data_IF_579881432213
#
_entry.id   IF_579881432213
#
_cell.length_a   1.000
_cell.length_b   1.000
_cell.length_c   1.000
_cell.angle_alpha   90.00
_cell.angle_beta   90.00
_cell.angle_gamma   90.00
#
_symmetry.space_group_name_H-M   'P 1'
#
loop_
_entity.id
_entity.type
_entity.pdbx_description
1 polymer ?
#
# COMPACT_ATOMS: atom_id res chain seq x y z
N UNK A 1 20.99 12.39 -9.79
CA UNK A 1 19.55 12.30 -10.11
C UNK A 1 19.64 11.79 -11.55
N UNK A 2 18.67 11.12 -12.06
CA UNK A 2 18.81 10.39 -13.15
C UNK A 2 17.32 11.35 -14.14
N UNK A 3 17.75 10.69 -15.30
CA UNK A 3 16.28 11.73 -16.33
C UNK A 3 15.73 10.20 -16.61
N UNK A 4 16.39 8.51 -16.93
CA UNK A 4 16.23 7.75 -16.92
C UNK A 4 15.79 6.61 -15.99
N UNK A 5 14.72 5.97 -15.65
CA UNK A 5 14.52 4.99 -14.43
C UNK A 5 14.29 3.87 -15.00
N UNK A 6 15.09 2.85 -14.54
CA UNK A 6 14.49 1.22 -15.05
C UNK A 6 14.01 0.43 -14.09
N UNK A 7 13.17 0.08 -13.98
CA UNK A 7 12.58 -0.57 -12.53
C UNK A 7 11.76 -1.90 -12.87
N UNK A 8 12.17 -2.75 -12.00
CA UNK A 8 11.59 -4.08 -11.93
C UNK A 8 10.96 -4.81 -10.70
N UNK A 9 9.70 -5.41 -10.74
CA UNK A 9 9.51 -6.32 -9.62
C UNK A 9 10.85 -7.50 -9.55
N UNK A 10 10.96 -7.69 -8.18
CA UNK A 10 11.87 -8.59 -8.20
C UNK A 10 11.97 -10.59 -8.52
N UNK A 11 10.44 -10.53 -8.21
CA UNK A 11 10.28 -12.13 -8.57
C UNK A 11 8.93 -11.68 -9.68
N UNK A 12 8.97 -13.27 -10.06
CA UNK A 12 7.88 -13.70 -11.00
C UNK A 12 6.44 -14.19 -10.19
N UNK A 13 5.13 -14.21 -11.13
CA UNK A 13 4.09 -14.35 -10.40
C UNK A 13 4.01 -16.07 -9.75
N UNK A 14 4.74 -16.80 -10.93
CA UNK A 14 5.16 -17.96 -10.81
C UNK A 14 6.45 -18.74 -10.27
N UNK A 15 6.84 -17.79 -9.74
CA UNK A 15 8.74 -17.86 -8.77
C UNK A 15 8.25 -16.97 -7.71
N UNK A 16 7.35 -17.39 -7.08
CA UNK A 16 7.11 -16.18 -5.65
C UNK A 16 7.99 -16.24 -4.75
N UNK A 17 8.91 -14.58 -4.35
CA UNK A 17 9.34 -14.17 -3.41
C UNK A 17 8.79 -14.80 -2.21
N UNK A 18 9.24 -13.47 -0.94
CA UNK A 18 8.17 -13.97 0.49
C UNK A 18 6.49 -13.55 0.21
N UNK A 19 6.19 -14.82 0.91
CA UNK A 19 4.40 -14.60 1.38
C UNK A 19 4.50 -14.71 2.69
N UNK A 20 3.48 -13.56 3.30
CA UNK A 20 2.73 -14.08 5.11
C UNK A 20 1.72 -12.93 4.97
N UNK A 21 1.80 -11.55 5.15
CA UNK A 21 0.45 -10.69 5.54
C UNK A 21 0.21 -10.42 4.21
N UNK A 22 1.19 -9.89 3.61
CA UNK A 22 0.89 -9.96 2.00
C UNK A 22 2.33 -10.40 1.30
N UNK A 23 1.83 -10.53 -0.08
CA UNK A 23 2.72 -11.07 -1.11
C UNK A 23 3.47 -10.49 -1.59
N UNK A 24 4.76 -10.69 -1.70
CA UNK A 24 5.87 -9.85 -1.84
C UNK A 24 5.26 -9.78 -3.47
N UNK A 25 5.26 -10.73 -4.35
CA UNK A 25 5.61 -10.38 -5.92
C UNK A 25 4.08 -9.49 -6.47
N UNK A 26 2.87 -9.52 -5.76
CA UNK A 26 2.10 -8.70 -5.80
C UNK A 26 2.04 -7.45 -5.34
N UNK A 27 2.40 -7.05 -4.07
CA UNK A 27 3.14 -5.62 -3.82
C UNK A 27 4.04 -4.88 -4.47
N UNK A 28 5.52 -5.67 -4.90
CA UNK A 28 6.04 -5.17 -5.66
C UNK A 28 6.16 -4.71 -6.71
N UNK A 29 4.93 -5.11 -7.80
CA UNK A 29 4.30 -4.60 -9.15
C UNK A 29 4.02 -3.42 -8.53
N UNK A 30 3.13 -3.72 -7.67
CA UNK A 30 2.39 -2.28 -7.47
C UNK A 30 3.20 -0.94 -7.32
N UNK A 31 4.05 -1.05 -6.76
CA UNK A 31 5.10 -0.44 -6.43
C UNK A 31 5.81 0.12 -7.54
N UNK A 32 6.28 -0.82 -7.96
CA UNK A 32 6.78 -0.91 -9.97
C UNK A 32 6.17 0.50 -10.54
N UNK A 33 4.81 -0.24 -10.62
CA UNK A 33 3.55 0.54 -11.42
C UNK A 33 3.48 1.58 -10.89
N UNK A 34 2.98 2.25 -9.67
CA UNK A 34 3.10 3.22 -9.30
C UNK A 34 3.94 4.47 -9.39
N UNK A 35 5.79 4.17 -8.95
CA UNK A 35 6.65 4.55 -8.66
C UNK A 35 6.62 5.42 -10.63
N UNK A 36 6.95 3.90 -11.48
CA UNK A 36 6.96 4.23 -13.34
C UNK A 36 5.33 5.46 -13.67
N UNK A 37 4.72 5.00 -12.93
CA UNK A 37 3.75 6.60 -13.54
C UNK A 37 4.45 8.10 -13.04
N UNK A 38 4.04 8.00 -11.56
CA UNK A 38 5.29 9.47 -10.80
C UNK A 38 6.11 9.53 -11.74
N UNK A 39 7.22 9.00 -12.05
CA UNK A 39 8.08 9.81 -13.13
C UNK A 39 7.94 10.12 -14.38
N UNK A 40 6.86 9.38 -14.65
CA UNK A 40 6.62 9.87 -16.07
C UNK A 40 5.83 10.89 -16.20
N UNK A 41 4.95 11.13 -15.01
CA UNK A 41 4.07 12.20 -15.00
C UNK A 41 5.01 13.65 -14.50
N UNK A 42 6.26 13.21 -14.06
CA UNK A 42 7.42 14.29 -13.72
C UNK A 42 8.14 14.36 -15.57
N UNK A 43 7.89 13.71 -16.61
CA UNK A 43 8.32 14.65 -17.62
C UNK A 43 9.63 13.45 -18.05
N UNK A 44 10.18 12.24 -17.01
CA UNK A 44 11.46 11.94 -17.20
C UNK A 44 11.05 10.27 -17.65
N UNK A 45 11.96 9.76 -18.27
CA UNK A 45 11.62 8.40 -18.92
C UNK A 45 11.66 7.28 -18.14
N UNK A 46 10.72 6.13 -18.07
CA UNK A 46 10.56 5.28 -17.32
C UNK A 46 9.57 4.27 -17.68
N UNK A 47 10.91 3.19 -17.40
CA UNK A 47 10.52 1.20 -18.56
C UNK A 47 10.35 0.50 -16.56
N UNK A 48 9.59 0.02 -17.25
CA UNK A 48 8.85 -1.14 -16.06
C UNK A 48 8.72 -2.46 -16.77
N UNK A 49 9.26 -3.39 -15.85
CA UNK A 49 9.50 -5.09 -16.02
C UNK A 49 8.79 -5.43 -15.20
N UNK A 50 7.95 -6.57 -15.75
CA UNK A 50 7.47 -7.72 -14.64
C UNK A 50 7.65 -9.25 -15.36
N UNK A 51 8.84 -10.34 -14.81
CA UNK A 51 8.77 -11.03 -15.11
C UNK A 51 7.73 -11.85 -15.06
N UNK A 52 7.92 -13.41 -15.65
CA UNK A 52 6.52 -14.22 -16.01
C UNK A 52 7.21 -15.97 -16.01
N UNK A 53 8.35 -16.10 -15.72
CA UNK A 53 9.43 -17.60 -15.56
C UNK A 53 8.62 -18.01 -14.31
N UNK A 54 9.00 -19.42 -14.65
CA UNK A 54 8.89 -20.38 -13.64
C UNK A 54 9.62 -20.94 -12.74
N UNK A 55 10.73 -20.49 -13.32
CA UNK A 55 12.13 -20.52 -12.99
C UNK A 55 12.89 -19.60 -11.91
N UNK A 56 13.42 -19.70 -10.90
CA UNK A 56 14.18 -18.46 -10.06
C UNK A 56 15.54 -18.08 -10.77
N UNK A 57 16.15 -19.02 -11.53
CA UNK A 57 16.87 -18.86 -12.13
C UNK A 57 16.94 -17.99 -13.69
N UNK A 58 15.73 -17.78 -14.18
CA UNK A 58 15.18 -17.71 -15.14
C UNK A 58 14.77 -16.34 -14.72
N UNK A 59 14.19 -15.93 -13.92
CA UNK A 59 13.71 -14.76 -13.12
C UNK A 59 15.13 -13.60 -13.20
N UNK A 60 15.99 -14.40 -12.91
CA UNK A 60 17.39 -13.75 -12.27
C UNK A 60 17.54 -13.07 -13.40
N UNK A 61 17.83 -14.32 -14.75
CA UNK A 61 18.43 -13.69 -15.74
C UNK A 61 17.46 -12.78 -16.39
N UNK A 62 16.48 -13.29 -17.20
CA UNK A 62 15.32 -12.13 -17.80
C UNK A 62 15.45 -10.64 -17.03
N UNK A 63 15.35 -10.74 -15.55
CA UNK A 63 15.51 -9.34 -15.09
C UNK A 63 16.76 -8.09 -15.89
N UNK A 64 17.76 -9.01 -15.03
CA UNK A 64 19.39 -8.41 -15.62
C UNK A 64 19.49 -8.36 -16.75
N UNK A 65 18.79 -9.15 -18.00
CA UNK A 65 19.05 -9.01 -19.63
C UNK A 65 18.35 -7.88 -19.81
N UNK A 66 16.73 -7.76 -19.22
CA UNK A 66 15.81 -6.58 -19.89
C UNK A 66 16.46 -5.23 -19.22
N UNK A 67 17.37 -5.26 -17.79
CA UNK A 67 18.13 -3.87 -17.11
C UNK A 67 19.25 -3.58 -18.41
N UNK A 68 19.71 -4.66 -19.08
CA UNK A 68 20.90 -4.26 -19.43
C UNK A 68 21.03 -3.91 -20.83
N UNK A 69 19.80 -4.08 -21.56
CA UNK A 69 18.94 -3.44 -22.72
C UNK A 69 19.05 -2.16 -22.82
N UNK A 70 18.96 -1.18 -21.62
CA UNK A 70 19.40 -0.24 -21.79
C UNK A 70 20.61 0.18 -21.34
N UNK A 71 21.03 1.31 -22.11
CA UNK A 71 22.48 2.03 -22.13
C UNK A 71 22.53 3.68 -20.43
N UNK A 72 21.10 4.15 -20.12
CA UNK A 72 21.51 4.88 -19.82
C UNK A 72 19.91 4.71 -18.69
N UNK A 73 20.05 5.27 -17.55
CA UNK A 73 19.22 5.67 -16.04
C UNK A 73 20.28 5.00 -14.87
N UNK A 74 19.14 4.74 -13.87
CA UNK A 74 19.49 3.88 -13.24
C UNK A 74 18.08 2.65 -12.74
N UNK A 75 19.11 1.49 -12.62
CA UNK A 75 18.47 0.45 -12.34
C UNK A 75 18.10 -0.16 -10.90
N UNK A 76 16.68 -0.21 -11.03
CA UNK A 76 16.22 -0.73 -9.89
C UNK A 76 14.91 -1.63 -9.78
N UNK A 77 15.23 -2.82 -8.46
CA UNK A 77 14.64 -3.66 -8.58
C UNK A 77 13.78 -3.63 -6.99
N UNK A 78 12.80 -3.79 -7.22
CA UNK A 78 11.71 -3.91 -5.85
C UNK A 78 11.23 -5.04 -5.49
N UNK A 79 11.13 -4.93 -4.31
CA UNK A 79 11.57 -6.38 -3.33
C UNK A 79 10.81 -5.93 -1.95
N UNK A 80 10.16 -7.20 -1.11
CA UNK A 80 10.02 -7.14 0.32
C UNK A 80 10.33 -8.20 1.19
N UNK A 81 11.15 -7.58 2.11
CA UNK A 81 11.54 -7.87 3.03
C UNK A 81 10.95 -9.22 3.47
N UNK A 82 11.69 -10.42 4.66
CA UNK A 82 11.06 -11.55 5.17
C UNK A 82 12.10 -11.87 6.40
N UNK A 83 11.91 -12.55 7.49
CA UNK A 83 12.02 -12.81 8.32
C UNK A 83 11.68 -13.51 9.19
N UNK A 84 10.27 -13.59 9.84
CA UNK A 84 9.95 -14.44 11.29
C UNK A 84 8.21 -13.25 11.69
N UNK A 85 7.19 -14.37 11.47
CA UNK A 85 6.42 -13.45 11.50
C UNK A 85 6.05 -12.81 12.85
N UNK A 86 5.84 -11.19 12.82
CA UNK A 86 5.93 -10.34 14.50
C UNK A 86 5.20 -9.27 14.18
N UNK A 87 4.41 -8.76 15.56
CA UNK A 87 3.64 -7.54 15.61
C UNK A 87 4.50 -6.44 15.52
N UNK A 88 6.31 -6.86 15.91
CA UNK A 88 6.98 -5.84 16.09
C UNK A 88 7.51 -4.68 14.33
N UNK A 89 7.75 -3.41 14.67
CA UNK A 89 8.24 -2.48 13.28
C UNK A 89 9.60 -3.08 12.92
N UNK A 90 9.79 -3.64 11.70
CA UNK A 90 11.63 -4.13 10.82
C UNK A 90 11.71 -2.94 10.05
N UNK A 91 11.21 -2.41 9.34
CA UNK A 91 11.73 -1.51 9.10
C UNK A 91 11.86 -1.87 7.09
N UNK A 92 12.46 -0.77 6.78
CA UNK A 92 13.09 -0.56 5.22
C UNK A 92 14.58 -0.63 5.13
N UNK A 93 15.12 -1.20 3.83
CA UNK A 93 16.63 -1.04 3.99
C UNK A 93 16.75 -1.09 2.30
N UNK A 94 17.97 -0.78 2.08
CA UNK A 94 18.38 -0.36 0.64
C UNK A 94 19.81 -1.14 0.17
N UNK A 95 19.52 -2.24 -0.35
CA UNK A 95 20.76 -2.99 -1.04
C UNK A 95 21.50 -2.35 -2.07
N UNK A 96 22.54 -2.15 -2.14
CA UNK A 96 23.38 -1.74 -3.00
C UNK A 96 25.20 -2.97 -3.36
N UNK A 97 25.86 -2.91 -4.97
CA UNK A 97 26.90 -3.34 -5.34
C UNK A 97 27.91 -2.24 -4.65
N UNK A 98 27.51 -1.08 -5.55
CA UNK A 98 29.03 0.38 -5.68
C UNK A 98 27.47 1.42 -5.37
N UNK A 99 26.54 1.75 -5.11
CA UNK A 99 25.99 2.93 -4.78
C UNK A 99 25.45 3.50 -3.38
N UNK A 100 26.12 3.66 -2.23
CA UNK A 100 26.06 3.50 -0.70
C UNK A 100 25.12 4.77 -0.97
N UNK A 101 25.66 5.85 -1.40
CA UNK A 101 24.86 6.78 -1.19
C UNK A 101 23.62 7.53 -1.33
N UNK A 102 23.80 6.87 -2.52
CA UNK A 102 22.22 6.42 -3.13
C UNK A 102 21.34 5.32 -2.57
N UNK A 103 21.68 4.58 -2.32
CA UNK A 103 20.68 3.23 -1.29
C UNK A 103 20.38 3.78 -0.08
N UNK A 104 21.62 4.33 0.58
CA UNK A 104 21.79 5.56 1.85
C UNK A 104 20.12 6.66 1.62
N UNK A 105 20.09 7.18 0.66
CA UNK A 105 19.36 8.03 0.75
C UNK A 105 18.08 7.85 0.29
N UNK A 106 17.60 6.66 -0.79
CA UNK A 106 16.27 6.04 -0.96
C UNK A 106 15.68 5.56 0.12
N UNK A 107 16.69 4.72 1.13
CA UNK A 107 16.20 4.08 2.07
C UNK A 107 15.67 5.20 3.46
N UNK A 108 16.68 6.07 3.52
CA UNK A 108 15.93 7.11 4.70
C UNK A 108 14.44 7.92 4.18
N UNK A 109 14.16 7.92 2.87
CA UNK A 109 13.04 8.94 2.23
C UNK A 109 12.09 8.50 2.37
N UNK A 110 12.49 6.60 2.25
CA UNK A 110 11.11 5.93 2.03
C UNK A 110 10.81 5.82 3.62
N UNK A 111 11.56 5.76 4.85
CA UNK A 111 11.28 5.28 6.55
C UNK A 111 10.91 6.88 6.73
N UNK A 112 11.44 8.25 6.11
CA UNK A 112 10.50 9.13 6.55
C UNK A 112 8.98 8.79 5.75
N UNK A 113 8.94 8.83 4.54
CA UNK A 113 7.79 8.67 4.20
C UNK A 113 6.85 7.33 4.47
N UNK A 114 7.05 6.52 5.00
CA UNK A 114 6.50 5.25 4.97
C UNK A 114 6.17 5.11 6.97
N UNK A 115 6.65 5.59 7.59
CA UNK A 115 7.06 5.91 9.39
C UNK A 115 7.79 4.42 9.49
N UNK A 116 8.69 4.30 8.72
CA UNK A 116 9.15 3.05 9.01
C UNK A 116 10.53 3.03 9.57
N UNK A 117 11.32 2.04 10.61
CA UNK A 117 12.61 2.02 10.58
C UNK A 117 13.85 2.04 9.57
N UNK A 118 14.41 3.12 9.63
CA UNK A 118 15.24 3.12 8.62
C UNK A 118 16.78 1.96 9.11
N UNK A 119 16.54 0.99 8.49
CA UNK A 119 17.58 0.02 8.57
C UNK A 119 18.98 0.42 7.75
N UNK A 120 18.73 2.02 6.47
CA UNK A 120 19.88 2.22 5.61
C UNK A 120 20.44 1.10 4.59
N UNK A 121 21.68 1.71 3.93
CA UNK A 121 21.62 1.14 2.78
C UNK A 121 22.46 -0.46 3.42
N UNK A 122 22.42 -0.90 2.58
CA UNK A 122 23.38 -2.17 2.82
C UNK A 122 24.32 -2.66 1.61
N UNK A 123 25.55 -3.31 1.91
CA UNK A 123 26.47 -3.51 0.54
C UNK A 123 25.83 -5.25 0.48
N UNK A 124 25.41 -5.67 -0.69
CA UNK A 124 25.20 -6.62 -0.84
C UNK A 124 25.93 -7.42 -2.39
N UNK A 125 27.30 -7.59 -2.17
CA UNK A 125 27.84 -8.02 -3.81
C UNK A 125 27.71 -9.22 -3.83
N UNK A 126 26.77 -10.29 -3.50
CA UNK A 126 26.46 -11.69 -3.95
C UNK A 126 25.40 -11.87 -4.55
N UNK A 127 24.28 -10.34 -4.28
CA UNK A 127 22.88 -10.31 -5.39
C UNK A 127 22.95 -10.48 -6.85
N UNK A 128 22.51 -11.41 -7.27
CA UNK A 128 22.50 -11.62 -8.73
C UNK A 128 22.08 -10.23 -9.80
N UNK A 129 20.99 -9.58 -9.22
CA UNK A 129 20.82 -8.41 -9.87
C UNK A 129 21.87 -7.38 -9.75
N UNK A 130 21.93 -6.75 -8.40
CA UNK A 130 23.22 -5.82 -8.13
C UNK A 130 24.71 -6.50 -8.93
N UNK A 131 25.13 -7.24 -8.66
CA UNK A 131 26.41 -7.93 -9.44
C UNK A 131 26.09 -7.99 -11.00
N UNK A 132 24.90 -8.24 -11.68
CA UNK A 132 25.43 -8.43 -13.13
C UNK A 132 24.71 -7.31 -14.08
N UNK A 133 23.84 -6.02 -13.47
CA UNK A 133 23.59 -5.40 -14.28
C UNK A 133 25.03 -3.91 -14.37
N UNK A 134 24.66 -3.57 -15.43
CA UNK A 134 25.98 -2.99 -15.97
C UNK A 134 26.05 -1.14 -15.71
N UNK A 135 24.72 -0.66 -15.02
CA UNK A 135 24.39 0.80 -15.21
C UNK A 135 24.59 0.55 -13.39
N UNK A 136 24.76 1.92 -12.50
CA UNK A 136 24.09 2.24 -11.43
C UNK A 136 22.88 1.46 -11.24
N UNK A 137 23.21 0.98 -9.75
CA UNK A 137 21.89 -0.37 -10.06
C UNK A 137 21.29 -0.31 -8.14
N UNK A 138 20.47 -0.25 -7.09
CA UNK A 138 20.05 -0.51 -6.43
C UNK A 138 18.69 -1.36 -6.08
N UNK A 139 18.45 -2.42 -5.20
CA UNK A 139 17.47 -3.14 -4.55
C UNK A 139 16.79 -2.61 -3.32
N UNK A 140 15.84 -2.31 -3.27
CA UNK A 140 14.84 -1.52 -2.20
C UNK A 140 14.07 -2.83 -1.90
N UNK A 141 14.25 -3.26 -0.46
CA UNK A 141 13.26 -3.90 0.23
C UNK A 141 12.44 -2.83 1.24
N UNK A 142 11.31 -2.50 0.54
CA UNK A 142 10.31 -2.08 0.86
C UNK A 142 9.82 -1.67 2.73
N UNK A 143 9.32 -3.14 3.20
CA UNK A 143 9.13 -3.06 3.98
C UNK A 143 8.83 -4.79 4.45
N UNK A 144 8.83 -5.42 5.59
CA UNK A 144 8.90 -7.16 6.28
C UNK A 144 7.61 -7.35 5.42
N UNK A 145 7.29 -8.39 4.70
CA UNK A 145 6.04 -9.21 4.33
C UNK A 145 5.40 -9.91 5.43
N UNK A 146 6.29 -10.26 6.90
CA UNK A 146 6.07 -11.23 7.50
C UNK A 146 5.80 -10.16 9.07
N UNK A 147 5.88 -8.81 8.78
CA UNK A 147 5.95 -7.69 10.15
C UNK A 147 4.30 -6.82 10.44
N UNK A 148 3.53 -7.25 10.94
CA UNK A 148 2.10 -6.40 10.73
C UNK A 148 2.20 -5.30 10.83
N UNK A 149 3.17 -4.40 11.94
CA UNK A 149 3.45 -2.81 11.87
C UNK A 149 4.04 -2.45 10.32
N UNK A 150 5.22 -3.11 10.01
CA UNK A 150 5.32 -2.61 8.41
C UNK A 150 4.06 -2.41 7.35
N UNK A 151 3.58 -3.38 7.37
CA UNK A 151 2.62 -3.95 6.23
C UNK A 151 1.34 -3.24 6.48
N UNK A 152 0.75 -2.66 8.00
CA UNK A 152 0.12 -1.53 8.45
C UNK A 152 0.43 -0.27 8.20
N UNK A 153 1.85 0.02 7.95
CA UNK A 153 2.36 1.53 7.48
C UNK A 153 2.38 1.46 6.03
N UNK A 154 2.69 0.36 5.59
CA UNK A 154 3.22 0.19 4.13
C UNK A 154 1.72 0.85 3.52
N UNK A 155 0.22 0.09 3.95
CA UNK A 155 -0.57 0.04 3.44
C UNK A 155 -1.24 1.60 3.53
N UNK A 156 -1.09 2.20 4.49
CA UNK A 156 -1.48 3.62 4.65
C UNK A 156 -0.64 4.69 4.01
N UNK A 157 0.22 4.71 4.12
CA UNK A 157 1.39 5.38 3.37
C UNK A 157 2.02 5.15 1.73
N UNK A 158 1.21 3.79 1.11
CA UNK A 158 1.55 3.46 0.01
C UNK A 158 2.07 4.24 -1.08
N UNK A 159 1.03 5.56 -1.49
CA UNK A 159 1.02 6.98 -1.85
C UNK A 159 2.35 7.87 -2.18
N UNK A 160 3.04 7.86 -0.71
CA UNK A 160 4.15 9.04 -0.27
C UNK A 160 5.00 8.05 -0.35
N UNK A 161 5.23 6.44 0.11
CA UNK A 161 6.43 5.96 -0.27
C UNK A 161 6.38 5.71 -2.00
N UNK A 162 6.12 5.46 -3.11
CA UNK A 162 6.19 5.79 -3.86
C UNK A 162 6.53 7.06 -4.75
N UNK A 163 5.97 7.98 -4.09
CA UNK A 163 6.71 9.80 -4.28
C UNK A 163 8.10 9.57 -3.67
N UNK A 164 8.38 9.23 -2.62
CA UNK A 164 9.51 8.74 -1.96
C UNK A 164 10.66 8.28 -2.91
N UNK A 165 10.48 7.35 -3.48
CA UNK A 165 11.27 6.49 -4.21
C UNK A 165 11.44 7.53 -5.31
N UNK A 166 10.53 7.87 -6.38
CA UNK A 166 10.80 8.28 -7.22
C UNK A 166 11.58 9.72 -7.12
N UNK A 167 10.99 10.43 -6.14
CA UNK A 167 11.38 11.96 -6.06
C UNK A 167 13.01 11.72 -6.02
N UNK A 168 13.73 10.81 -4.84
CA UNK A 168 14.98 10.10 -4.62
C UNK A 168 15.76 10.29 -6.25
N UNK A 169 15.06 9.00 -7.06
CA UNK A 169 15.56 9.12 -8.07
C UNK A 169 16.11 9.67 -8.71
N UNK A 170 14.78 10.91 -9.39
CA UNK A 170 14.71 11.99 -10.41
C UNK A 170 15.02 13.49 -9.83
N UNK A 171 15.33 13.89 -8.48
CA UNK A 171 15.23 15.12 -8.10
C UNK A 171 13.89 16.03 -7.54
N UNK A 172 13.47 15.78 -8.03
CA UNK A 172 11.76 16.69 -8.13
C UNK A 172 10.85 15.80 -9.41
N UNK A 173 9.70 15.61 -8.54
CA UNK A 173 8.56 15.15 -8.72
C UNK A 173 7.73 16.09 -8.80
N UNK A 174 6.87 16.23 -10.38
CA UNK A 174 5.23 16.83 -10.55
C UNK A 174 4.61 15.67 -9.40
N UNK A 175 4.47 15.95 -8.11
CA UNK A 175 3.58 15.58 -7.81
C UNK A 175 2.22 16.27 -8.39
N UNK A 176 1.29 15.76 -9.19
CA UNK A 176 -0.01 16.45 -9.60
C UNK A 176 -0.10 17.03 -8.27
N UNK A 177 0.22 18.47 -7.93
CA UNK A 177 -0.68 18.90 -7.04
C UNK A 177 -1.88 18.81 -7.18
N UNK A 178 -3.08 18.14 -6.31
CA UNK A 178 -4.43 18.25 -6.94
C UNK A 178 -4.35 19.52 -6.89
N UNK A 179 -5.16 19.87 -8.24
CA UNK A 179 -5.44 21.01 -8.32
C UNK A 179 -6.49 21.24 -7.98
N UNK A 180 -6.52 22.68 -6.66
CA UNK A 180 -7.33 22.70 -6.28
C UNK A 180 -8.47 22.85 -6.88
N UNK A 181 -9.81 21.97 -7.22
CA UNK A 181 -9.92 21.76 -8.45
C UNK A 181 -10.85 23.34 -8.31
N UNK A 182 -10.36 23.56 -9.84
CA UNK A 182 -11.38 25.29 -10.25
C UNK A 182 -12.83 24.47 -10.08
N UNK A 183 -13.32 25.20 -8.64
CA UNK A 183 -14.68 25.04 -7.90
C UNK A 183 -15.56 24.38 -9.19
N UNK A 184 -15.24 22.98 -8.75
CA UNK A 184 -15.88 21.73 -9.72
C UNK A 184 -17.30 22.32 -9.70
N UNK A 185 -17.74 22.72 -10.52
CA UNK A 185 -19.50 22.28 -10.91
C UNK A 185 -19.14 21.40 -9.68
N UNK A 186 -20.60 21.46 -8.54
CA UNK A 186 -20.71 20.73 -7.79
C UNK A 186 -21.13 19.57 -8.28
N UNK A 187 -20.06 18.32 -7.80
CA UNK A 187 -20.13 17.00 -8.60
C UNK A 187 -21.75 16.24 -8.98
N UNK A 188 -22.47 16.16 -9.97
CA UNK A 188 -23.47 15.96 -9.76
C UNK A 188 -23.40 14.41 -9.06
N UNK A 189 -24.19 13.49 -8.69
CA UNK A 189 -24.25 12.48 -7.36
C UNK A 189 -23.68 11.29 -8.66
N UNK A 190 -22.52 10.76 -8.77
CA UNK A 190 -22.09 9.44 -9.52
C UNK A 190 -23.03 8.59 -9.00
N UNK A 191 -23.82 8.33 -10.39
CA UNK A 191 -25.02 7.18 -10.03
C UNK A 191 -24.49 6.12 -9.44
N UNK A 192 -23.27 5.67 -9.75
CA UNK A 192 -22.46 4.30 -9.99
C UNK A 192 -21.64 4.24 -8.50
N UNK A 193 -21.88 4.71 -7.49
CA UNK A 193 -21.55 4.64 -5.58
C UNK A 193 -22.63 3.81 -5.27
N UNK A 194 -21.75 3.27 -4.31
CA UNK A 194 -22.66 2.22 -3.24
C UNK A 194 -23.66 2.97 -2.16
N UNK A 195 -24.69 2.78 -2.38
CA UNK A 195 -25.78 3.58 -1.51
C UNK A 195 -25.89 3.47 0.03
N UNK A 196 -25.13 2.03 0.92
CA UNK A 196 -24.82 1.83 1.82
C UNK A 196 -23.85 2.42 2.24
N UNK A 197 -22.52 2.44 1.06
CA UNK A 197 -20.99 3.02 1.40
C UNK A 197 -21.75 4.92 1.71
N UNK A 198 -21.61 5.46 0.63
CA UNK A 198 -22.77 6.40 0.58
C UNK A 198 -22.97 7.45 1.99
N UNK A 199 -23.85 6.02 2.75
CA UNK A 199 -25.27 6.53 4.02
C UNK A 199 -24.02 6.33 4.77
N UNK A 200 -22.61 5.81 5.26
CA UNK A 200 -22.04 5.80 5.96
C UNK A 200 -20.70 7.14 5.79
N UNK A 201 -20.36 7.21 4.93
CA UNK A 201 -19.78 8.03 4.85
C UNK A 201 -20.48 9.67 5.15
N UNK A 202 -21.53 9.68 4.89
CA UNK A 202 -22.21 10.95 5.35
C UNK A 202 -22.77 10.61 7.05
N UNK A 203 -23.13 9.65 7.78
CA UNK A 203 -23.15 9.67 8.86
C UNK A 203 -21.24 10.10 10.18
N UNK A 204 -20.72 8.99 9.05
CA UNK A 204 -18.92 9.53 9.57
C UNK A 204 -18.88 11.06 9.97
N UNK A 205 -19.17 11.66 8.70
CA UNK A 205 -19.06 13.10 8.82
C UNK A 205 -19.85 13.95 9.53
N UNK A 206 -21.15 13.52 9.91
CA UNK A 206 -22.46 14.45 10.50
C UNK A 206 -21.32 14.03 11.75
N UNK A 207 -21.30 12.88 12.50
CA UNK A 207 -20.79 12.84 13.66
C UNK A 207 -19.27 13.24 14.15
N UNK A 208 -18.86 13.85 13.25
CA UNK A 208 -17.32 14.27 13.16
C UNK A 208 -16.23 13.33 13.41
N UNK A 209 -16.22 12.18 12.41
CA UNK A 209 -15.38 11.70 11.88
C UNK A 209 -14.70 12.19 11.58
N UNK A 210 -13.73 11.99 10.83
CA UNK A 210 -12.19 11.68 9.67
C UNK A 210 -11.54 11.27 9.34
N UNK A 211 -10.92 11.16 7.94
CA UNK A 211 -9.95 10.24 7.63
C UNK A 211 -8.53 10.64 8.41
N UNK A 212 -7.83 9.42 8.14
CA UNK A 212 -6.50 9.15 8.22
C UNK A 212 -5.53 10.57 8.46
N UNK A 213 -6.40 11.99 7.72
CA UNK A 213 -5.44 13.30 7.34
C UNK A 213 -6.37 14.17 8.29
N UNK A 214 -7.17 14.05 8.72
CA UNK A 214 -8.37 15.19 9.88
C UNK A 214 -9.00 15.44 8.77
N UNK A 215 -9.70 15.06 7.78
CA UNK A 215 -10.38 15.59 6.48
C UNK A 215 -11.87 14.78 7.13
N UNK A 216 -13.03 15.75 6.31
CA UNK A 216 -14.09 15.44 5.88
C UNK A 216 -14.29 14.20 4.74
N UNK A 217 -14.80 13.11 4.97
CA UNK A 217 -14.91 12.18 3.82
C UNK A 217 -15.70 12.71 2.51
N UNK A 218 -15.40 12.59 1.47
CA UNK A 218 -15.95 12.51 0.24
C UNK A 218 -17.42 11.75 0.32
N UNK A 219 -18.40 12.11 -0.01
CA UNK A 219 -20.12 11.12 0.04
C UNK A 219 -20.06 10.92 -1.36
N UNK A 220 -19.08 10.13 -2.03
CA UNK A 220 -19.03 9.15 -3.39
C UNK A 220 -19.75 8.13 -3.15
N UNK A 221 -19.74 7.24 -2.26
CA UNK A 221 -20.22 5.96 -1.66
C UNK A 221 -19.32 4.56 -2.37
N UNK A 222 -17.83 5.16 -2.71
CA UNK A 222 -16.93 4.42 -2.82
C UNK A 222 -16.12 4.46 -1.51
N UNK A 223 -16.01 2.98 -1.11
CA UNK A 223 -15.39 2.14 0.17
C UNK A 223 -13.52 2.66 -0.37
N UNK A 224 -12.86 2.92 0.66
CA UNK A 224 -11.60 2.89 0.15
C UNK A 224 -10.61 3.38 1.75
N UNK A 225 -9.75 3.71 2.03
CA UNK A 225 -8.55 3.48 2.71
C UNK A 225 -9.32 4.73 3.51
N UNK A 226 -9.69 6.26 3.12
CA UNK A 226 -9.98 7.13 3.81
C UNK A 226 -11.07 7.20 4.54
N UNK A 227 -12.42 5.86 3.74
CA UNK A 227 -13.84 5.86 4.50
C UNK A 227 -13.35 4.54 5.28
N UNK A 228 -12.89 3.92 5.49
CA UNK A 228 -12.14 2.95 6.38
C UNK A 228 -11.48 3.37 8.14
N UNK A 229 -10.31 4.69 7.47
CA UNK A 229 -9.77 5.00 8.63
C UNK A 229 -10.76 6.09 9.75
N UNK A 230 -11.78 6.27 8.97
CA UNK A 230 -12.70 7.24 9.30
C UNK A 230 -14.00 6.74 10.75
N UNK A 231 -13.72 4.97 10.35
CA UNK A 231 -15.06 3.99 10.65
C UNK A 231 -14.27 3.89 12.67
N UNK A 232 -15.07 4.34 13.33
CA UNK A 232 -15.29 4.44 14.58
C UNK A 232 -15.05 2.02 15.06
N UNK A 233 -14.42 2.04 16.29
CA UNK A 233 -14.45 0.65 16.91
C UNK A 233 -15.97 0.68 17.13
N UNK A 234 -17.28 -0.01 16.61
CA UNK A 234 -17.83 -0.82 17.84
C UNK A 234 -18.39 -1.96 18.57
N UNK A 235 -18.95 -1.68 19.97
CA UNK A 235 -18.60 -2.73 20.63
C UNK A 235 -19.80 -2.99 21.38
N UNK A 236 -20.29 -3.80 22.20
CA UNK A 236 -21.66 -3.73 22.93
C UNK A 236 -21.37 -2.47 23.94
N UNK A 237 -22.64 -1.66 23.84
CA UNK A 237 -23.17 0.03 24.34
C UNK A 237 -22.83 1.10 23.41
N UNK A 238 -22.39 0.54 22.06
CA UNK A 238 -22.14 1.79 21.13
C UNK A 238 -23.70 1.80 20.83
N UNK A 239 -24.14 3.03 20.21
CA UNK A 239 -25.54 3.50 19.72
C UNK A 239 -25.47 4.35 18.82
N UNK A 240 -26.50 4.63 17.91
CA UNK A 240 -26.82 5.52 16.92
C UNK A 240 -27.00 5.00 15.40
N UNK A 241 -26.76 5.66 14.13
CA UNK A 241 -26.62 5.72 13.42
C UNK A 241 -25.88 4.48 12.36
N UNK A 242 -24.44 5.40 13.06
CA UNK A 242 -23.36 3.90 12.16
C UNK A 242 -23.62 2.87 12.52
N UNK A 243 -24.14 2.40 14.25
CA UNK A 243 -24.21 0.92 14.48
C UNK A 243 -25.35 0.04 13.64
N UNK A 244 -26.81 1.29 13.26
CA UNK A 244 -27.64 0.86 12.55
C UNK A 244 -27.64 0.39 11.05
N UNK A 245 -25.88 1.29 10.51
CA UNK A 245 -25.57 0.99 9.59
C UNK A 245 -25.11 -0.37 9.44
N UNK A 246 -24.07 -0.56 10.21
CA UNK A 246 -23.25 -1.93 10.35
C UNK A 246 -24.38 -3.08 10.57
N UNK A 247 -25.59 -2.62 11.25
CA UNK A 247 -26.18 -3.79 11.59
C UNK A 247 -27.38 -4.44 10.03
N UNK A 248 -27.49 -3.19 9.69
CA UNK A 248 -27.98 -3.41 7.99
C UNK A 248 -26.76 -4.15 7.23
N UNK A 249 -25.81 -4.13 7.37
CA UNK A 249 -25.06 -4.70 6.72
C UNK A 249 -24.82 -6.14 6.81
N UNK A 250 -24.73 -6.37 8.24
CA UNK A 250 -24.60 -7.96 8.77
C UNK A 250 -25.98 -8.54 8.08
N UNK A 251 -27.44 -8.02 8.56
CA UNK A 251 -28.27 -8.47 8.39
C UNK A 251 -29.45 -8.88 9.33
N UNK A 252 -28.66 -8.31 10.96
CA UNK A 252 -29.69 -8.08 11.51
C UNK A 252 -30.47 -7.13 11.96
N UNK A 253 -31.23 -7.03 12.81
CA UNK A 253 -32.34 -5.51 13.51
C UNK A 253 -31.75 -4.59 13.30
N UNK A 254 -31.87 -3.49 12.72
CA UNK A 254 -30.80 -2.34 12.86
C UNK A 254 -31.70 -1.56 13.43
N UNK A 255 -31.79 -1.62 14.72
CA UNK A 255 -32.46 -0.69 15.73
C UNK A 255 -31.10 0.19 16.10
N UNK A 256 -29.85 0.18 15.61
CA UNK A 256 -28.92 1.00 15.95
C UNK A 256 -28.50 1.07 17.71
N UNK A 257 -28.58 -0.07 18.26
CA UNK A 257 -27.96 -0.57 19.81
C UNK A 257 -27.33 -1.66 19.19
N UNK A 258 -25.88 -1.34 19.91
CA UNK A 258 -24.89 -2.68 19.95
C UNK A 258 -25.28 -3.47 21.04
N UNK A 259 -26.22 -4.23 21.04
CA UNK A 259 -26.35 -5.22 22.31
C UNK A 259 -26.43 -6.25 22.27
N UNK A 260 -26.58 -7.86 22.92
CA UNK A 260 -25.95 -9.09 22.61
C UNK A 260 -26.45 -9.75 21.28
N UNK A 261 -27.46 -9.38 20.97
CA UNK A 261 -27.67 -10.15 19.49
C UNK A 261 -26.96 -9.32 18.42
N UNK A 262 -27.01 -8.45 18.38
CA UNK A 262 -25.56 -7.70 17.36
C UNK A 262 -24.47 -8.33 17.81
N UNK A 263 -23.63 -8.58 18.64
CA UNK A 263 -22.78 -8.86 19.13
C UNK A 263 -22.21 -10.17 18.47
N UNK A 264 -23.47 -11.11 18.68
CA UNK A 264 -23.69 -12.59 18.41
C UNK A 264 -23.51 -12.71 17.21
N UNK A 265 -24.30 -11.89 16.31
CA UNK A 265 -24.14 -11.31 14.58
C UNK A 265 -23.21 -11.27 14.41
N UNK A 266 -22.20 -10.08 15.13
CA UNK A 266 -20.55 -9.54 14.22
C UNK A 266 -19.80 -11.29 14.49
N UNK A 267 -20.27 -11.99 15.76
CA UNK A 267 -19.25 -13.28 15.71
C UNK A 267 -19.55 -13.99 14.93
N UNK A 268 -20.88 -14.36 14.12
CA UNK A 268 -21.22 -15.37 12.96
C UNK A 268 -20.73 -14.47 11.69
N UNK A 269 -20.67 -13.23 11.55
CA UNK A 269 -20.09 -12.43 10.22
C UNK A 269 -18.59 -12.61 10.45
N UNK A 270 -17.65 -12.37 11.29
CA UNK A 270 -16.37 -12.55 11.67
C UNK A 270 -16.35 -14.22 11.00
N UNK A 271 -16.37 -15.10 11.74
CA UNK A 271 -16.50 -16.40 11.56
C UNK A 271 -16.54 -17.03 9.99
N UNK A 272 -17.38 -16.25 9.78
CA UNK A 272 -17.89 -16.56 8.48
C UNK A 272 -16.80 -15.85 7.33
N UNK A 273 -15.97 -14.90 7.37
CA UNK A 273 -14.83 -14.28 7.07
C UNK A 273 -13.70 -14.49 7.34
N UNK A 274 -13.46 -14.94 8.06
CA UNK A 274 -12.00 -15.67 8.80
C UNK A 274 -11.48 -14.64 9.72
N UNK A 275 -12.11 -14.05 9.97
CA UNK A 275 -11.51 -13.14 11.00
C UNK A 275 -11.15 -13.31 12.43
N UNK A 276 -10.44 -12.70 13.38
CA UNK A 276 -10.62 -12.71 14.79
C UNK A 276 -11.92 -12.58 15.44
N UNK A 277 -12.48 -14.21 15.80
CA UNK A 277 -13.98 -14.04 16.27
C UNK A 277 -14.42 -13.41 18.33
N UNK A 278 -14.21 -11.64 18.15
CA UNK A 278 -14.32 -10.98 18.80
C UNK A 278 -15.21 -10.26 19.49
N UNK A 279 -16.20 -10.30 18.26
CA UNK A 279 -17.77 -9.81 18.31
C UNK A 279 -17.32 -7.78 18.56
N UNK A 280 -16.43 -7.66 17.99
CA UNK A 280 -16.02 -6.00 18.08
C UNK A 280 -15.75 -5.96 16.49
N UNK A 281 -16.68 -4.81 15.91
CA UNK A 281 -16.47 -4.42 14.55
C UNK A 281 -15.51 -3.41 14.80
N UNK A 282 -13.71 -3.78 14.62
CA UNK A 282 -12.76 -2.94 14.76
C UNK A 282 -12.50 -2.60 13.04
N UNK A 283 -11.09 -2.16 12.69
CA UNK A 283 -11.04 -1.74 11.54
C UNK A 283 -10.83 -3.05 10.20
N UNK A 284 -10.37 -4.58 10.68
CA UNK A 284 -10.48 -5.73 10.32
C UNK A 284 -11.85 -6.01 10.15
N UNK A 285 -12.76 -6.20 10.69
CA UNK A 285 -14.06 -5.98 10.56
C UNK A 285 -14.63 -5.08 9.21
N UNK A 286 -14.89 -3.72 9.69
CA UNK A 286 -15.20 -2.47 8.80
C UNK A 286 -14.10 -3.21 7.42
N UNK A 287 -13.23 -3.33 7.19
CA UNK A 287 -12.50 -3.61 6.10
C UNK A 287 -13.77 -4.60 4.93
N UNK A 288 -13.63 -5.83 6.21
CA UNK A 288 -14.93 -6.73 5.35
C UNK A 288 -16.42 -6.48 4.92
N UNK A 289 -16.84 -5.76 5.61
CA UNK A 289 -18.03 -4.83 5.34
C UNK A 289 -18.11 -3.49 4.20
N UNK A 290 -16.64 -3.31 3.99
CA UNK A 290 -16.68 -2.11 2.96
C UNK A 290 -16.29 -2.66 1.56
N UNK A 291 -16.01 -4.50 1.51
CA UNK A 291 -15.28 -4.91 0.77
C UNK A 291 -14.17 -4.07 0.30
N UNK A 292 -13.16 -4.02 1.55
CA UNK A 292 -11.66 -3.92 1.13
C UNK A 292 -10.89 -5.43 0.86
#
# INVERSE_FOLDING_TARGET
MYNQINISSGHSVNCQGAVDIINEVTEAKKVVDRVCDIVKASGKACYKYHDTSSSSSQNLVNIVNWHNGFKDGVDVSIHFNAYTHTDKAMGTEVCHYSQPMLAKEVSKNIANAGGFIDRGAKQRTGLYFLKHTNKPAILIEVCFVDSVADVNLYRANFERICQAIAKTLIGSIVVPTPTAPAPAPKPKPNPSGDAWVRSLQAELNAQGFRDSNGNKLVVDGIAGSKTLSACPTLKIGARGNITKLMQQKIGVAADGIFGNNTKQAVINYQRSKGLVVDGIVGQNTWRKLLGL
#
